data_IF_318039918007
#
_entry.id   IF_318039918007
#
_cell.length_a   1.000
_cell.length_b   1.000
_cell.length_c   1.000
_cell.angle_alpha   90.00
_cell.angle_beta   90.00
_cell.angle_gamma   90.00
#
_symmetry.space_group_name_H-M   'P 1'
#
loop_
_entity.id
_entity.type
_entity.pdbx_description
1 polymer ?
#
# COMPACT_ATOMS: atom_id res chain seq x y z
N UNK A 1 19.14 53.03 18.18
CA UNK A 1 18.66 51.51 17.98
C UNK A 1 19.87 51.37 16.75
N UNK A 2 20.27 50.38 17.01
CA UNK A 2 21.28 49.79 16.19
C UNK A 2 20.16 49.68 14.73
N UNK A 3 21.23 49.78 13.54
CA UNK A 3 20.69 49.33 12.38
C UNK A 3 21.15 47.82 12.24
N UNK A 4 20.41 46.61 11.63
CA UNK A 4 20.34 45.38 11.67
C UNK A 4 21.35 45.07 10.30
N UNK A 5 22.42 44.68 10.75
CA UNK A 5 23.29 44.34 9.00
C UNK A 5 22.99 43.32 8.55
N UNK A 6 22.58 43.78 7.71
CA UNK A 6 22.51 43.04 5.70
C UNK A 6 22.12 41.67 6.10
N UNK A 7 21.64 40.59 7.05
CA UNK A 7 21.85 39.29 6.50
C UNK A 7 21.03 38.97 7.05
N UNK A 8 19.72 39.43 7.71
CA UNK A 8 18.37 38.72 8.47
C UNK A 8 17.04 39.23 7.20
N UNK A 9 16.37 38.47 6.85
CA UNK A 9 15.20 38.56 6.57
C UNK A 9 14.41 39.58 7.12
N UNK A 10 13.41 40.62 6.48
CA UNK A 10 13.58 41.48 7.05
C UNK A 10 11.73 41.59 6.50
N UNK A 11 11.01 41.08 8.01
CA UNK A 11 9.23 41.20 7.64
C UNK A 11 8.66 42.39 7.51
N UNK A 12 7.91 42.54 6.68
CA UNK A 12 7.50 43.85 6.13
C UNK A 12 5.92 44.37 7.36
N UNK A 13 5.69 45.62 7.96
CA UNK A 13 4.11 45.56 8.16
C UNK A 13 2.79 44.54 7.91
N UNK A 14 2.98 44.12 6.34
CA UNK A 14 2.29 43.18 6.05
C UNK A 14 2.14 41.69 5.74
N UNK A 15 3.44 41.74 6.85
CA UNK A 15 3.77 39.60 6.80
C UNK A 15 4.94 39.45 5.46
N UNK A 16 5.21 40.12 4.75
CA UNK A 16 5.89 39.84 3.72
C UNK A 16 7.33 39.71 4.14
N UNK A 17 8.21 38.46 3.96
CA UNK A 17 9.17 38.17 3.26
C UNK A 17 10.12 39.22 2.89
N UNK A 18 10.77 40.23 3.21
CA UNK A 18 11.95 40.18 1.79
C UNK A 18 13.97 39.91 2.16
N UNK A 19 14.29 39.76 1.35
CA UNK A 19 15.40 40.05 1.77
C UNK A 19 16.42 41.19 1.47
N UNK A 20 16.71 41.99 2.78
CA UNK A 20 17.56 43.42 2.54
C UNK A 20 18.30 43.51 1.65
N UNK A 21 19.31 42.84 1.04
CA UNK A 21 20.44 43.12 0.34
C UNK A 21 19.71 43.31 -1.36
N UNK A 22 18.87 42.84 -1.51
CA UNK A 22 17.94 43.00 -3.03
C UNK A 22 17.02 43.15 -3.45
N UNK A 23 16.05 43.18 -1.88
CA UNK A 23 14.82 43.84 -2.43
C UNK A 23 13.63 42.84 -2.49
N UNK A 24 14.34 41.11 -2.97
CA UNK A 24 13.47 40.58 -3.63
C UNK A 24 12.82 39.92 -2.48
N UNK A 25 11.52 39.59 -2.65
CA UNK A 25 10.20 38.26 -1.85
C UNK A 25 11.10 37.19 -1.98
N UNK A 26 11.03 37.00 -0.59
CA UNK A 26 11.50 35.21 -0.55
C UNK A 26 10.04 34.52 -0.21
N UNK A 27 9.73 34.03 -1.60
CA UNK A 27 8.88 32.84 -1.63
C UNK A 27 9.31 32.03 -0.74
N UNK A 28 8.73 31.40 0.19
CA UNK A 28 9.21 29.55 0.51
C UNK A 28 8.46 29.08 -0.46
N UNK A 29 9.63 28.33 -1.24
CA UNK A 29 9.29 27.74 -2.28
C UNK A 29 9.18 25.95 -2.11
N UNK A 30 8.46 25.90 -0.39
CA UNK A 30 7.92 24.83 0.17
C UNK A 30 6.50 24.35 -0.51
N UNK A 31 6.45 24.57 -2.21
CA UNK A 31 5.62 23.67 -2.95
C UNK A 31 5.77 22.54 -2.35
N UNK A 32 5.08 21.48 -2.14
CA UNK A 32 5.08 20.22 -2.18
C UNK A 32 5.37 19.42 -3.05
N UNK A 33 6.67 19.59 -3.36
CA UNK A 33 6.87 18.64 -4.59
C UNK A 33 6.40 17.11 -4.66
N UNK A 34 5.80 17.12 -5.40
CA UNK A 34 4.80 15.59 -5.34
C UNK A 34 5.70 15.01 -6.74
N UNK A 35 6.48 14.14 -6.16
CA UNK A 35 7.37 13.23 -6.95
C UNK A 35 6.59 12.75 -8.28
N UNK A 36 6.88 13.15 -9.65
CA UNK A 36 6.11 12.46 -10.62
C UNK A 36 6.43 11.06 -10.79
N UNK A 37 5.75 9.98 -10.68
CA UNK A 37 7.01 8.56 -11.09
C UNK A 37 7.53 9.06 -12.86
N UNK A 38 8.78 8.65 -12.74
CA UNK A 38 9.43 8.47 -14.27
C UNK A 38 8.55 7.58 -14.92
N UNK A 39 8.86 8.21 -16.28
CA UNK A 39 7.58 7.81 -17.91
C UNK A 39 8.39 5.77 -17.39
N UNK A 40 9.59 6.09 -17.41
CA UNK A 40 9.99 4.12 -17.10
C UNK A 40 9.59 3.23 -16.38
N UNK A 41 9.40 3.96 -15.28
CA UNK A 41 8.62 3.26 -13.90
C UNK A 41 7.07 3.44 -14.37
N UNK A 42 6.48 3.64 -14.61
CA UNK A 42 4.69 3.92 -15.11
C UNK A 42 4.76 2.61 -16.21
N UNK A 43 5.66 2.32 -17.28
CA UNK A 43 5.44 1.42 -18.21
C UNK A 43 6.15 0.04 -17.17
N UNK A 44 6.68 -0.26 -16.12
CA UNK A 44 6.95 -1.42 -15.71
C UNK A 44 5.91 -1.71 -14.98
N UNK A 45 5.29 -0.89 -13.92
CA UNK A 45 4.00 -1.19 -13.62
C UNK A 45 2.93 -1.79 -14.48
N UNK A 46 2.62 -0.75 -15.30
CA UNK A 46 1.54 -1.45 -16.44
C UNK A 46 1.97 -2.88 -17.05
N UNK A 47 3.30 -2.67 -17.30
CA UNK A 47 3.38 -4.22 -18.31
C UNK A 47 3.05 -5.23 -17.31
N UNK A 48 2.93 -5.27 -16.11
CA UNK A 48 3.25 -6.00 -14.30
C UNK A 48 2.07 -6.54 -14.28
N UNK A 49 0.89 -5.39 -14.68
CA UNK A 49 -0.36 -5.73 -14.38
C UNK A 49 -1.41 -6.84 -15.22
N UNK A 50 -0.81 -6.95 -16.75
CA UNK A 50 -1.47 -6.80 -18.04
C UNK A 50 -1.04 -8.65 -17.84
N UNK A 51 -2.23 -9.53 -17.63
CA UNK A 51 -2.44 -10.71 -18.42
C UNK A 51 -1.85 -10.88 -20.14
N UNK A 52 -1.39 -11.89 -20.38
CA UNK A 52 -1.43 -11.83 -22.23
C UNK A 52 -2.47 -13.28 -22.05
N UNK A 53 -2.62 -12.95 -23.52
CA UNK A 53 -4.17 -13.63 -24.22
C UNK A 53 -3.97 -15.02 -24.37
N UNK A 54 -2.84 -15.91 -23.93
CA UNK A 54 -2.57 -17.19 -23.79
C UNK A 54 -2.70 -17.68 -22.75
N UNK A 55 -2.55 -17.04 -21.91
CA UNK A 55 -3.26 -17.37 -19.93
C UNK A 55 -4.64 -17.47 -20.17
N UNK A 56 -5.37 -17.43 -21.20
CA UNK A 56 -6.87 -17.56 -20.68
C UNK A 56 -7.22 -18.98 -21.31
N UNK A 57 -8.02 -19.44 -20.04
CA UNK A 57 -8.25 -20.54 -20.31
C UNK A 57 -9.12 -21.61 -21.77
N UNK A 58 -9.25 -20.36 -22.62
CA UNK A 58 -9.88 -21.38 -23.63
C UNK A 58 -9.10 -20.66 -25.52
N UNK A 59 -8.80 -21.07 -26.34
CA UNK A 59 -8.84 -20.90 -27.67
C UNK A 59 -9.32 -19.24 -28.03
N UNK A 60 -8.75 -18.34 -28.77
CA UNK A 60 -8.69 -17.07 -28.67
C UNK A 60 -10.29 -16.78 -29.49
N UNK A 61 -10.38 -17.38 -30.36
CA UNK A 61 -11.61 -17.78 -31.26
C UNK A 61 -12.80 -17.68 -31.12
N UNK A 62 -12.80 -18.40 -29.50
CA UNK A 62 -14.60 -19.13 -28.65
C UNK A 62 -14.06 -17.57 -27.76
N UNK A 63 -13.18 -17.25 -27.15
CA UNK A 63 -12.80 -16.13 -26.53
C UNK A 63 -13.44 -15.03 -26.42
N UNK A 64 -13.27 -14.54 -27.69
CA UNK A 64 -13.74 -13.29 -28.19
C UNK A 64 -15.55 -13.22 -27.83
N UNK A 65 -15.68 -14.19 -28.44
CA UNK A 65 -17.64 -14.10 -28.02
C UNK A 65 -17.89 -14.42 -26.92
N UNK A 66 -17.34 -14.87 -26.03
CA UNK A 66 -17.82 -15.43 -24.64
C UNK A 66 -17.18 -14.08 -24.03
N UNK A 67 -16.09 -12.76 -24.34
CA UNK A 67 -16.13 -11.74 -23.41
C UNK A 67 -16.92 -10.79 -23.69
N UNK A 68 -17.07 -11.35 -25.01
CA UNK A 68 -18.48 -10.11 -25.41
C UNK A 68 -20.16 -9.99 -24.75
N UNK A 69 -20.37 -11.23 -24.74
CA UNK A 69 -21.28 -11.46 -24.17
C UNK A 69 -21.24 -11.54 -22.34
N UNK A 70 -20.04 -11.46 -21.88
CA UNK A 70 -19.53 -11.28 -20.74
C UNK A 70 -20.17 -9.99 -20.59
N UNK A 71 -19.20 -9.00 -21.57
CA UNK A 71 -19.19 -7.24 -21.16
C UNK A 71 -20.34 -6.72 -21.67
N UNK A 72 -21.32 -7.14 -22.25
CA UNK A 72 -22.34 -6.55 -22.75
C UNK A 72 -23.73 -7.60 -21.09
N UNK A 73 -23.31 -8.53 -20.59
CA UNK A 73 -23.69 -8.67 -19.56
C UNK A 73 -23.59 -8.16 -18.68
N UNK A 74 -22.19 -7.96 -18.28
CA UNK A 74 -22.19 -6.69 -17.19
C UNK A 74 -22.24 -5.65 -17.70
N UNK A 75 -23.30 -5.09 -18.26
CA UNK A 75 -23.79 -3.97 -18.26
C UNK A 75 -25.07 -3.47 -18.61
N UNK A 76 -25.31 -5.06 -18.36
CA UNK A 76 -27.30 -4.99 -17.98
C UNK A 76 -27.92 -5.24 -19.16
N UNK A 77 -26.94 -5.48 -20.52
CA UNK A 77 -28.17 -5.44 -21.76
C UNK A 77 -29.19 -6.96 -22.15
N UNK A 78 -30.04 -6.84 -22.47
CA UNK A 78 -30.60 -8.24 -22.66
C UNK A 78 -29.99 -9.06 -23.43
N UNK A 79 -30.20 -10.37 -23.35
CA UNK A 79 -30.01 -11.71 -24.09
C UNK A 79 -30.58 -11.60 -25.43
N UNK A 80 -31.57 -11.08 -25.68
CA UNK A 80 -32.32 -10.63 -27.42
C UNK A 80 -31.13 -9.48 -27.92
N UNK A 81 -31.01 -8.50 -27.70
CA UNK A 81 -30.08 -7.39 -27.70
C UNK A 81 -28.45 -7.95 -28.29
N UNK A 82 -28.14 -8.33 -27.11
CA UNK A 82 -27.04 -9.38 -27.31
C UNK A 82 -26.72 -10.38 -28.75
N UNK A 83 -27.96 -11.10 -28.84
CA UNK A 83 -28.44 -12.09 -29.90
C UNK A 83 -27.88 -11.21 -30.79
N UNK A 84 -28.60 -9.72 -31.36
CA UNK A 84 -28.98 -8.93 -32.28
C UNK A 84 -27.48 -8.57 -32.47
N UNK A 85 -27.18 -7.97 -31.57
CA UNK A 85 -25.53 -7.24 -31.62
C UNK A 85 -24.64 -8.49 -32.29
N UNK A 86 -24.67 -9.49 -31.66
CA UNK A 86 -23.35 -10.74 -32.03
C UNK A 86 -23.91 -11.59 -33.19
N UNK A 87 -25.09 -11.36 -33.93
CA UNK A 87 -25.44 -12.25 -34.71
C UNK A 87 -25.24 -13.65 -34.40
N UNK A 88 -26.08 -14.14 -33.23
CA UNK A 88 -26.35 -15.12 -32.79
C UNK A 88 -27.15 -15.77 -32.23
N UNK A 89 -27.95 -16.80 -32.43
CA UNK A 89 -29.21 -17.16 -31.81
C UNK A 89 -29.08 -16.72 -30.35
N UNK A 90 -30.29 -16.17 -29.59
CA UNK A 90 -30.84 -16.16 -28.19
C UNK A 90 -30.61 -17.07 -27.17
N UNK A 91 -30.76 -18.26 -27.90
CA UNK A 91 -30.78 -19.99 -27.33
C UNK A 91 -28.88 -19.97 -27.43
N UNK A 92 -28.11 -19.71 -27.91
CA UNK A 92 -26.75 -19.88 -27.95
C UNK A 92 -26.17 -18.96 -26.62
N UNK A 93 -26.29 -17.93 -26.82
CA UNK A 93 -25.99 -16.80 -25.57
C UNK A 93 -26.36 -17.11 -24.26
N UNK A 94 -27.77 -17.79 -24.42
CA UNK A 94 -28.39 -18.78 -23.02
C UNK A 94 -27.52 -19.98 -22.51
N UNK A 95 -26.63 -20.81 -23.67
CA UNK A 95 -25.71 -21.97 -23.88
C UNK A 95 -24.40 -21.03 -23.11
N UNK A 96 -24.44 -20.00 -23.63
CA UNK A 96 -22.78 -19.29 -23.28
C UNK A 96 -22.78 -19.04 -21.92
N UNK A 97 -23.81 -18.45 -21.31
CA UNK A 97 -23.86 -18.02 -19.93
C UNK A 97 -23.88 -18.79 -18.75
N UNK A 98 -24.65 -20.23 -19.60
CA UNK A 98 -24.44 -21.24 -18.94
C UNK A 98 -22.99 -22.14 -18.59
N UNK A 99 -22.03 -21.79 -19.80
CA UNK A 99 -21.31 -22.71 -19.44
C UNK A 99 -19.89 -22.50 -18.33
N UNK A 100 -19.02 -23.24 -18.03
CA UNK A 100 -18.12 -23.14 -16.66
C UNK A 100 -16.97 -22.10 -17.42
N UNK A 101 -16.85 -22.19 -19.02
CA UNK A 101 -15.81 -20.98 -19.08
C UNK A 101 -16.15 -19.79 -18.88
N UNK A 102 -17.29 -19.08 -19.09
CA UNK A 102 -18.48 -17.98 -18.92
C UNK A 102 -18.44 -17.98 -16.86
N UNK A 103 -18.76 -18.78 -16.37
CA UNK A 103 -18.43 -18.39 -15.12
C UNK A 103 -17.03 -18.11 -14.61
N UNK A 104 -15.76 -19.35 -14.86
CA UNK A 104 -14.44 -18.80 -14.84
C UNK A 104 -13.86 -17.81 -15.20
N UNK A 105 -14.01 -16.73 -16.70
CA UNK A 105 -13.86 -15.68 -16.79
C UNK A 105 -15.09 -14.46 -15.56
N UNK A 106 -15.89 -14.74 -15.86
CA UNK A 106 -16.63 -13.90 -14.57
C UNK A 106 -16.50 -13.89 -13.32
N UNK A 107 -15.77 -15.04 -12.69
CA UNK A 107 -15.21 -14.99 -11.57
C UNK A 107 -13.49 -14.58 -11.48
N UNK A 108 -12.96 -14.54 -11.88
CA UNK A 108 -11.87 -14.02 -12.73
C UNK A 108 -11.83 -12.78 -12.71
N UNK A 109 -12.81 -12.06 -13.34
CA UNK A 109 -12.81 -10.85 -13.81
C UNK A 109 -13.67 -9.52 -12.51
N UNK A 110 -14.12 -10.48 -11.90
CA UNK A 110 -14.87 -10.06 -10.26
C UNK A 110 -13.64 -9.88 -9.60
N UNK A 111 -12.96 -11.06 -9.46
CA UNK A 111 -11.52 -11.10 -8.54
C UNK A 111 -10.82 -9.76 -9.07
N UNK A 112 -10.31 -9.60 -10.28
CA UNK A 112 -9.31 -8.75 -11.03
C UNK A 112 -10.02 -7.30 -10.00
N UNK A 113 -11.49 -7.27 -10.34
CA UNK A 113 -11.85 -6.16 -10.13
C UNK A 113 -11.79 -5.81 -8.12
N UNK A 114 -11.88 -6.55 -7.60
CA UNK A 114 -11.62 -6.74 -6.46
C UNK A 114 -10.20 -6.58 -5.42
N UNK A 115 -9.73 -6.87 -6.32
CA UNK A 115 -8.11 -6.86 -5.96
C UNK A 115 -7.72 -5.33 -6.36
N UNK A 116 -7.70 -5.22 -7.39
CA UNK A 116 -8.10 -3.71 -7.73
C UNK A 116 -8.30 -2.27 -6.66
N UNK A 117 -9.19 -2.49 -6.51
CA UNK A 117 -9.90 -1.82 -5.32
C UNK A 117 -9.71 -2.08 -4.50
N UNK A 118 -9.31 -3.62 -3.88
CA UNK A 118 -8.26 -2.76 -2.31
C UNK A 118 -6.94 -2.50 -2.44
N UNK A 119 -6.15 -2.73 -4.34
CA UNK A 119 -4.81 -2.25 -4.19
C UNK A 119 -5.15 -0.72 -3.91
N UNK A 120 -6.47 0.06 -4.86
CA UNK A 120 -6.92 1.15 -4.54
C UNK A 120 -7.00 2.29 -2.60
N UNK A 121 -7.31 1.04 -2.18
CA UNK A 121 -8.00 1.22 -0.43
C UNK A 121 -6.39 1.37 0.24
N UNK A 122 -5.53 0.47 -0.05
CA UNK A 122 -3.92 0.40 0.26
C UNK A 122 -3.14 1.37 -0.09
N UNK A 123 -3.20 1.92 -0.95
CA UNK A 123 -3.00 3.19 -0.98
C UNK A 123 -3.15 4.18 -0.85
N UNK A 124 -4.72 4.26 -1.11
CA UNK A 124 -4.89 5.66 -0.01
C UNK A 124 -5.00 5.18 1.49
N UNK A 125 -4.74 4.25 2.36
CA UNK A 125 -4.55 4.15 3.23
C UNK A 125 -2.97 4.45 3.60
N UNK A 126 -2.28 3.98 3.17
CA UNK A 126 -0.97 4.21 2.94
C UNK A 126 -0.78 5.87 2.86
N UNK A 127 -0.84 6.49 2.08
CA UNK A 127 -1.11 8.35 1.77
C UNK A 127 -1.45 8.58 3.05
N UNK A 128 -2.45 8.30 3.49
CA UNK A 128 -3.34 8.88 5.14
C UNK A 128 -2.35 8.72 5.71
N UNK A 129 -2.17 7.66 6.31
CA UNK A 129 -0.93 7.22 6.89
C UNK A 129 0.21 7.96 6.89
N UNK A 130 0.97 8.07 6.17
CA UNK A 130 2.14 9.66 5.86
C UNK A 130 1.58 10.59 6.10
N UNK A 131 0.26 11.32 5.50
CA UNK A 131 0.12 12.77 5.82
C UNK A 131 -0.49 12.70 7.30
N UNK A 132 -0.44 11.80 8.31
CA UNK A 132 -1.10 11.86 9.28
C UNK A 132 0.13 11.68 10.30
N UNK A 133 1.14 10.94 9.57
CA UNK A 133 2.41 11.20 10.40
C UNK A 133 2.92 12.44 10.53
N UNK A 134 3.01 13.32 9.25
CA UNK A 134 3.42 14.60 9.12
C UNK A 134 2.34 15.48 9.36
N UNK A 135 1.46 15.42 9.84
CA UNK A 135 0.51 16.26 10.93
C UNK A 135 0.39 16.19 12.30
N UNK A 136 0.84 15.14 12.71
CA UNK A 136 1.38 14.64 14.30
C UNK A 136 2.47 15.01 14.53
N UNK A 137 4.02 15.64 13.48
CA UNK A 137 4.85 16.25 13.93
C UNK A 137 4.57 17.54 13.32
N UNK A 138 3.93 18.28 13.04
CA UNK A 138 3.26 20.05 12.98
C UNK A 138 2.72 19.92 14.22
N UNK A 139 1.90 18.96 14.23
CA UNK A 139 1.22 19.31 16.00
C UNK A 139 2.60 19.86 17.06
N UNK A 140 3.47 19.32 17.22
CA UNK A 140 4.49 19.87 18.05
C UNK A 140 4.73 21.05 17.87
N UNK A 141 4.49 22.02 16.76
CA UNK A 141 4.52 23.43 16.81
C UNK A 141 3.23 23.96 16.92
N UNK A 142 2.16 23.42 16.98
CA UNK A 142 0.80 24.17 16.93
C UNK A 142 1.09 25.48 18.62
N UNK A 143 0.35 26.36 18.22
CA UNK A 143 0.36 27.26 19.43
C UNK A 143 -0.32 27.07 20.40
N UNK A 144 -1.30 26.18 20.32
CA UNK A 144 -2.36 25.37 20.98
C UNK A 144 -1.30 24.42 21.81
N UNK A 145 -1.09 24.70 22.96
CA UNK A 145 -0.75 23.87 24.60
C UNK A 145 -1.23 22.01 24.13
N UNK A 146 -2.05 22.47 24.55
CA UNK A 146 -3.56 21.01 24.33
C UNK A 146 -2.84 20.02 23.22
N UNK A 147 -2.96 20.55 21.88
CA UNK A 147 -2.44 19.90 20.68
C UNK A 147 -0.82 19.46 20.79
N UNK A 148 -0.45 20.16 21.50
CA UNK A 148 1.05 20.26 21.24
C UNK A 148 1.69 19.02 22.43
N UNK A 149 1.10 18.84 23.20
CA UNK A 149 1.45 17.85 24.18
C UNK A 149 0.49 16.34 23.81
N UNK A 150 -0.72 16.73 23.09
CA UNK A 150 -1.30 15.18 22.74
C UNK A 150 -0.12 14.82 21.44
N UNK A 151 0.19 15.54 20.69
CA UNK A 151 0.82 15.19 19.45
C UNK A 151 2.24 14.74 20.02
N UNK A 152 3.21 15.20 21.17
CA UNK A 152 3.77 14.79 21.84
C UNK A 152 3.51 13.25 22.41
N UNK A 153 3.12 13.27 22.72
CA UNK A 153 2.34 11.67 23.47
C UNK A 153 2.05 10.83 22.68
N UNK A 154 1.72 10.93 21.33
CA UNK A 154 1.38 10.29 20.21
C UNK A 154 2.97 10.42 19.22
N UNK A 155 3.66 10.32 19.81
CA UNK A 155 4.70 10.15 19.42
C UNK A 155 5.87 9.80 19.74
N UNK A 156 6.06 9.79 21.42
CA UNK A 156 6.26 9.01 22.23
C UNK A 156 6.04 7.54 22.47
N UNK A 157 4.58 7.28 22.55
CA UNK A 157 4.20 6.11 22.12
C UNK A 157 4.22 5.59 20.96
N UNK A 158 4.03 6.05 19.77
CA UNK A 158 4.48 5.12 18.56
C UNK A 158 6.23 5.18 18.66
N UNK A 159 6.84 5.39 19.12
CA UNK A 159 8.09 5.69 19.31
C UNK A 159 9.20 4.21 20.26
N UNK A 160 8.25 3.64 20.50
CA UNK A 160 8.02 2.59 21.94
C UNK A 160 8.72 2.98 22.98
N UNK A 161 8.18 4.35 23.33
CA UNK A 161 8.70 4.64 24.78
C UNK A 161 7.17 4.74 26.12
N UNK A 162 6.41 4.11 25.20
CA UNK A 162 5.21 3.44 26.22
C UNK A 162 5.51 2.97 27.38
N UNK A 163 6.00 2.85 28.70
CA UNK A 163 5.75 2.44 30.27
C UNK A 163 5.78 0.96 29.65
N UNK A 164 4.95 0.54 28.81
CA UNK A 164 4.68 -1.38 28.42
C UNK A 164 5.72 -1.74 28.02
N UNK A 165 6.18 -1.23 26.98
CA UNK A 165 7.28 -1.36 25.76
C UNK A 165 8.19 -1.51 26.34
N UNK A 166 8.75 -0.25 27.13
CA UNK A 166 10.29 -0.08 27.69
C UNK A 166 10.42 -1.38 29.26
N UNK A 167 9.69 -1.98 29.16
CA UNK A 167 9.58 -3.38 30.03
C UNK A 167 10.04 -4.54 29.39
N UNK A 168 9.38 -4.52 27.87
CA UNK A 168 9.81 -5.52 27.71
C UNK A 168 11.09 -6.23 27.26
N UNK A 169 11.28 -4.33 26.75
CA UNK A 169 13.07 -4.30 26.03
C UNK A 169 13.81 -4.83 27.24
N UNK A 170 13.50 -4.47 28.30
CA UNK A 170 14.45 -5.09 30.07
C UNK A 170 14.25 -6.20 29.87
N UNK A 171 13.07 -7.13 29.61
CA UNK A 171 13.15 -8.26 30.00
C UNK A 171 13.47 -9.76 28.88
N UNK A 172 13.61 -9.04 27.68
CA UNK A 172 14.24 -10.04 26.92
C UNK A 172 15.72 -9.61 26.48
N UNK A 173 16.11 -10.10 27.41
CA UNK A 173 17.77 -10.40 27.55
C UNK A 173 17.40 -12.06 27.11
N UNK A 174 18.11 -11.79 25.31
CA UNK A 174 18.28 -13.12 24.99
C UNK A 174 19.73 -13.46 25.29
N UNK A 175 19.60 -14.58 25.87
CA UNK A 175 20.84 -15.31 26.54
C UNK A 175 21.00 -15.68 28.12
N UNK A 176 19.62 -15.55 29.03
CA UNK A 176 19.68 -16.37 29.89
C UNK A 176 20.11 -17.72 30.17
N UNK A 177 21.76 -17.82 30.73
CA UNK A 177 22.45 -19.49 31.13
C UNK A 177 20.74 -20.14 32.12
N UNK A 178 20.17 -21.24 31.38
CA UNK A 178 19.45 -21.57 32.33
C UNK A 178 20.23 -22.88 32.48
N UNK A 179 20.98 -22.85 33.79
CA UNK A 179 21.17 -24.29 34.40
C UNK A 179 20.44 -24.90 35.16
N UNK A 180 19.99 -26.55 34.36
CA UNK A 180 19.45 -27.37 34.63
C UNK A 180 20.07 -28.39 35.18
N UNK A 181 19.32 -28.80 36.72
CA UNK A 181 20.08 -29.95 37.19
C UNK A 181 19.11 -31.07 37.05
N UNK A 182 20.25 -32.18 36.17
CA UNK A 182 19.35 -33.53 35.78
C UNK A 182 19.93 -34.33 36.73
N UNK A 183 19.08 -35.07 37.59
CA UNK A 183 19.79 -36.10 38.45
C UNK A 183 20.00 -37.53 37.04
N UNK A 184 20.92 -37.64 36.97
CA UNK A 184 21.00 -38.89 36.15
C UNK A 184 20.90 -40.21 36.95
N UNK A 185 19.87 -41.13 36.42
CA UNK A 185 19.99 -42.66 37.00
C UNK A 185 20.75 -43.36 36.02
N UNK A 186 20.97 -44.49 36.78
CA UNK A 186 22.55 -45.49 36.53
C UNK A 186 22.44 -46.16 35.15
N UNK A 187 21.38 -46.14 34.27
CA UNK A 187 21.69 -46.97 33.29
C UNK A 187 21.22 -45.89 31.96
N UNK A 188 21.69 -44.64 31.95
CA UNK A 188 21.08 -43.52 30.73
C UNK A 188 22.38 -43.66 29.63
N UNK A 189 22.50 -45.03 29.08
CA UNK A 189 23.79 -44.72 27.70
C UNK A 189 23.09 -43.67 26.57
N UNK A 190 23.73 -42.55 26.50
CA UNK A 190 23.07 -41.70 25.13
C UNK A 190 23.56 -42.12 23.70
N UNK A 191 22.26 -43.05 23.36
CA UNK A 191 22.66 -43.23 22.00
C UNK A 191 22.43 -42.24 20.66
N UNK A 192 23.89 -41.68 20.12
CA UNK A 192 23.90 -41.22 18.83
C UNK A 192 23.59 -41.90 17.89
N UNK A 193 22.28 -41.25 17.46
CA UNK A 193 21.55 -41.63 15.68
C UNK A 193 22.21 -40.92 14.86
N UNK A 194 23.36 -41.56 14.23
CA UNK A 194 24.03 -40.98 12.77
C UNK A 194 22.60 -41.79 12.02
N UNK A 195 22.37 -41.21 11.07
CA UNK A 195 21.65 -41.39 9.86
C UNK A 195 22.48 -40.54 8.92
N UNK A 196 23.72 -41.48 7.93
CA UNK A 196 23.81 -40.90 6.64
C UNK A 196 23.41 -40.24 5.49
N UNK A 197 23.34 -39.37 5.45
CA UNK A 197 22.72 -38.64 3.93
C UNK A 197 23.34 -39.18 2.61
N UNK A 198 22.61 -39.60 1.91
CA UNK A 198 23.22 -40.16 0.63
C UNK A 198 23.35 -39.17 -0.46
N UNK A 199 25.04 -39.20 -0.78
CA UNK A 199 25.28 -37.97 -1.77
C UNK A 199 24.82 -38.31 -3.00
#
# INVERSE_FOLDING_TARGET
MPLATGVEPLTLADGTVINPANGAVVVDDSEDLIEVPSMRQMQREYVMTRRRVRDLPVPPDKMNTISMVLCYSLLGISDEDIAAVLSLEEAQVGKMRMSDTFREIREEVVHSIIENDAESVRSMISQAGTLAATRVVEGLNSPNEVTRISSAKDLLDRGGHRPADVIEHKHKVEGGLKIEYVTKEENDIPIIDITPKEI
#
